data_IF_978764369254
#
_entry.id   IF_978764369254
#
_cell.length_a   1.000
_cell.length_b   1.000
_cell.length_c   1.000
_cell.angle_alpha   90.00
_cell.angle_beta   90.00
_cell.angle_gamma   90.00
#
_symmetry.space_group_name_H-M   'P 1'
#
loop_
_entity.id
_entity.type
_entity.pdbx_description
1 polymer ?
#
# COMPACT_ATOMS: atom_id res chain seq x y z
N UNK A 1 10.43 11.21 5.97
CA UNK A 1 9.80 10.03 5.09
C UNK A 1 8.78 9.97 5.45
N UNK A 2 8.26 10.12 4.19
CA UNK A 2 6.37 10.28 3.62
C UNK A 2 5.85 8.68 4.85
N UNK A 3 6.09 7.73 4.96
CA UNK A 3 6.15 6.57 5.56
C UNK A 3 6.10 6.75 7.27
N UNK A 4 6.80 7.87 7.60
CA UNK A 4 6.95 7.80 9.29
C UNK A 4 5.57 8.76 9.81
N UNK A 5 5.25 9.28 8.67
CA UNK A 5 4.07 10.43 8.64
C UNK A 5 2.68 9.37 8.53
N UNK A 6 2.78 8.41 7.63
CA UNK A 6 1.82 7.74 7.28
C UNK A 6 1.66 6.70 8.62
N UNK A 7 2.17 6.46 9.46
CA UNK A 7 2.61 5.66 10.43
C UNK A 7 1.81 6.16 11.61
N UNK A 8 2.38 7.78 12.36
CA UNK A 8 1.92 8.65 12.97
C UNK A 8 0.20 9.00 12.50
N UNK A 9 0.07 8.99 11.17
CA UNK A 9 -1.48 9.04 10.99
C UNK A 9 -2.35 8.28 11.04
N UNK A 10 -2.39 6.53 10.94
CA UNK A 10 -2.85 5.56 11.04
C UNK A 10 -2.44 4.59 12.02
N UNK A 11 -2.82 4.83 13.51
CA UNK A 11 -2.38 4.08 14.60
C UNK A 11 -2.71 2.41 14.12
N UNK A 12 -4.12 1.91 13.50
CA UNK A 12 -3.87 0.87 13.31
C UNK A 12 -3.50 0.37 11.93
N UNK A 13 -2.37 0.93 11.26
CA UNK A 13 -1.72 0.74 10.34
C UNK A 13 -0.48 0.01 11.29
N UNK A 14 -0.07 0.04 12.48
CA UNK A 14 1.03 -0.64 13.28
C UNK A 14 0.32 -1.99 13.43
N UNK A 15 -1.06 -2.33 13.67
CA UNK A 15 -1.03 -4.15 13.92
C UNK A 15 -0.90 -4.46 12.40
N UNK A 16 -0.98 -3.61 11.28
CA UNK A 16 -0.96 -4.14 9.60
C UNK A 16 0.74 -4.48 9.24
N UNK A 17 1.40 -3.45 10.26
CA UNK A 17 3.16 -3.92 9.74
C UNK A 17 3.64 -4.88 11.29
N UNK A 18 3.01 -5.45 12.28
CA UNK A 18 3.81 -5.53 12.98
C UNK A 18 3.63 -7.33 12.36
N UNK A 19 2.82 -7.77 11.75
CA UNK A 19 2.51 -9.09 11.26
C UNK A 19 3.84 -9.32 10.27
N UNK A 20 4.70 -8.29 9.64
CA UNK A 20 5.88 -8.75 8.94
C UNK A 20 6.83 -9.58 10.08
N UNK A 21 6.56 -9.11 11.55
CA UNK A 21 7.59 -9.63 12.73
C UNK A 21 7.79 -11.07 12.83
N UNK A 22 6.28 -11.53 12.38
CA UNK A 22 5.50 -12.79 13.24
C UNK A 22 6.54 -13.93 11.76
N UNK A 23 7.15 -15.24 12.37
CA UNK A 23 7.82 -15.87 11.45
C UNK A 23 7.05 -16.84 10.61
N UNK A 24 6.22 -17.25 11.37
CA UNK A 24 4.83 -17.97 10.65
C UNK A 24 3.60 -17.43 9.50
N UNK A 25 4.55 -15.90 9.44
CA UNK A 25 3.36 -14.90 8.35
C UNK A 25 3.06 -15.93 6.97
N UNK A 26 2.20 -16.36 6.73
CA UNK A 26 1.54 -16.50 5.10
C UNK A 26 2.15 -15.66 3.92
N UNK A 27 2.29 -16.38 2.75
CA UNK A 27 2.16 -15.17 1.82
C UNK A 27 0.96 -14.25 1.28
N UNK A 28 -0.10 -14.71 1.57
CA UNK A 28 -1.34 -14.07 1.83
C UNK A 28 -1.52 -12.79 2.04
N UNK A 29 -1.19 -13.37 4.08
CA UNK A 29 -0.99 -11.99 4.85
C UNK A 29 0.35 -10.91 4.49
N UNK A 30 1.22 -11.36 3.96
CA UNK A 30 2.29 -10.28 3.62
C UNK A 30 1.59 -9.48 2.49
N UNK A 31 0.81 -9.81 1.40
CA UNK A 31 0.30 -9.16 0.19
C UNK A 31 -1.05 -8.61 1.07
N UNK A 32 -1.73 -8.74 1.94
CA UNK A 32 -2.30 -7.96 2.26
C UNK A 32 -2.06 -6.84 3.15
N UNK A 33 -1.48 -7.11 4.34
CA UNK A 33 -0.59 -5.92 4.56
C UNK A 33 0.23 -4.73 3.89
N UNK A 34 0.79 -5.71 3.02
CA UNK A 34 1.93 -4.41 1.82
C UNK A 34 0.47 -4.14 0.89
N UNK A 35 -0.76 -4.33 1.14
CA UNK A 35 -1.74 -3.56 0.31
C UNK A 35 -2.48 -2.62 0.88
N UNK A 36 -2.24 -3.00 2.20
CA UNK A 36 -2.91 -1.59 3.32
C UNK A 36 -1.95 -0.97 3.47
N UNK A 37 -1.22 -0.94 3.69
CA UNK A 37 0.55 -0.58 3.80
C UNK A 37 0.38 0.73 2.85
N UNK A 38 0.42 0.30 1.62
CA UNK A 38 1.08 1.00 0.23
C UNK A 38 -0.56 1.37 -0.08
N UNK A 39 -1.75 1.18 -0.12
CA UNK A 39 -3.19 2.25 0.25
C UNK A 39 -3.57 3.46 1.01
N UNK A 40 -2.54 3.19 2.71
CA UNK A 40 -2.45 4.31 3.49
C UNK A 40 -1.03 4.82 3.17
N UNK A 41 -0.12 4.56 2.46
CA UNK A 41 0.91 5.39 2.05
C UNK A 41 0.56 6.40 1.15
N UNK A 42 -0.08 6.20 0.35
CA UNK A 42 -1.04 6.95 -0.74
C UNK A 42 -2.45 7.71 -0.28
N UNK A 43 -2.82 7.77 1.43
CA UNK A 43 -3.80 8.81 1.37
C UNK A 43 -4.88 7.94 1.61
N UNK A 44 -5.63 6.50 1.34
CA UNK A 44 -6.39 5.75 1.17
C UNK A 44 -6.74 5.13 2.64
N UNK A 45 -7.98 5.12 3.02
CA UNK A 45 -8.52 4.30 4.18
C UNK A 45 -7.92 2.94 4.43
N UNK A 46 -7.44 2.18 5.19
CA UNK A 46 -7.37 0.93 5.16
C UNK A 46 -8.96 0.30 6.11
N UNK A 47 -10.10 0.32 5.69
CA UNK A 47 -11.18 -0.17 6.11
C UNK A 47 -10.85 -1.57 6.13
N UNK A 48 -11.01 -2.17 7.98
CA UNK A 48 -11.41 -3.41 8.34
C UNK A 48 -11.71 -4.43 7.07
N UNK A 49 -12.95 -4.29 6.57
CA UNK A 49 -13.54 -5.00 5.88
C UNK A 49 -13.33 -5.24 4.29
N UNK A 50 -12.32 -4.64 3.54
CA UNK A 50 -12.37 -4.56 1.94
C UNK A 50 -10.86 -4.17 1.93
N UNK A 51 -9.83 -4.89 1.30
CA UNK A 51 -8.39 -4.72 1.45
C UNK A 51 -8.71 -4.18 -0.20
N UNK A 52 -8.23 -2.84 -0.16
CA UNK A 52 -8.33 -1.97 -1.15
C UNK A 52 -7.25 -2.75 -2.11
N UNK A 53 -7.93 -2.71 -3.36
CA UNK A 53 -7.29 -2.92 -4.78
C UNK A 53 -6.03 -2.13 -5.02
N UNK A 54 -5.02 -2.17 -5.11
CA UNK A 54 -3.90 -1.34 -5.17
C UNK A 54 -3.91 -0.41 -6.93
N UNK A 55 -4.24 -1.20 -7.71
CA UNK A 55 -4.99 -1.01 -9.01
C UNK A 55 -5.87 0.36 -9.31
N UNK A 56 -6.79 -0.14 -8.21
CA UNK A 56 -8.02 0.86 -8.16
C UNK A 56 -7.37 2.51 -7.16
N UNK A 57 -6.33 2.47 -6.09
CA UNK A 57 -5.91 3.34 -5.93
C UNK A 57 -4.85 4.13 -6.94
N UNK A 58 -4.26 3.05 -7.31
CA UNK A 58 -3.55 3.86 -8.65
C UNK A 58 -4.34 4.44 -9.60
N UNK A 59 -5.38 4.23 -9.99
CA UNK A 59 -6.31 4.76 -10.61
C UNK A 59 -6.72 6.18 -10.14
N UNK A 60 -7.13 6.38 -9.06
CA UNK A 60 -7.70 7.27 -7.83
C UNK A 60 -6.40 8.25 -8.13
N UNK A 61 -5.41 7.78 -7.84
CA UNK A 61 -4.16 8.61 -7.67
C UNK A 61 -4.03 9.21 -9.45
N UNK A 62 -4.08 8.62 -10.20
CA UNK A 62 -3.98 9.13 -11.98
C UNK A 62 -4.75 9.85 -11.86
N UNK A 63 -5.85 9.78 -11.40
CA UNK A 63 -7.63 10.98 -11.69
C UNK A 63 -7.06 11.90 -11.53
N UNK A 64 -6.70 11.95 -9.92
CA UNK A 64 -6.48 13.50 -9.15
C UNK A 64 -5.27 13.63 -9.34
N UNK A 65 -3.94 13.15 -9.80
CA UNK A 65 -3.05 13.86 -10.81
C UNK A 65 -2.99 14.45 -12.17
N UNK A 66 -3.89 13.75 -12.83
CA UNK A 66 -4.20 14.48 -14.45
C UNK A 66 -4.60 15.80 -14.72
N UNK A 67 -5.30 16.40 -13.49
CA UNK A 67 -5.86 17.31 -13.93
C UNK A 67 -4.72 18.63 -13.46
N UNK A 68 -3.91 17.76 -12.87
CA UNK A 68 -2.72 19.23 -12.26
C UNK A 68 -1.93 19.60 -13.69
N UNK A 69 -1.23 20.46 -14.14
CA UNK A 69 -0.27 20.76 -15.05
C UNK A 69 0.89 20.50 -14.89
N UNK A 70 1.38 20.04 -14.00
CA UNK A 70 2.24 19.50 -13.70
C UNK A 70 2.65 18.03 -13.13
N UNK A 71 1.41 16.94 -13.78
CA UNK A 71 1.75 16.11 -12.89
C UNK A 71 2.86 14.98 -13.42
N UNK A 72 3.42 14.64 -12.32
CA UNK A 72 4.31 13.60 -12.74
C UNK A 72 3.84 11.97 -12.55
N UNK A 73 3.83 11.46 -13.81
CA UNK A 73 3.28 9.69 -13.30
C UNK A 73 4.47 9.21 -12.47
N UNK A 74 5.59 9.72 -12.60
CA UNK A 74 6.89 9.28 -10.99
C UNK A 74 5.85 9.13 -9.48
N UNK A 75 4.94 10.17 -9.30
CA UNK A 75 4.11 10.17 -8.12
C UNK A 75 3.14 9.06 -7.73
N UNK A 76 2.75 8.17 -8.75
CA UNK A 76 1.79 6.77 -8.76
C UNK A 76 2.46 5.94 -8.04
N UNK A 77 1.35 5.29 -7.36
CA UNK A 77 1.68 3.87 -7.15
C UNK A 77 1.86 2.75 -7.94
N UNK A 78 3.04 2.11 -7.70
CA UNK A 78 3.17 0.24 -8.21
C UNK A 78 2.16 0.12 -8.89
N UNK A 79 2.14 -0.76 -9.79
CA UNK A 79 0.73 -1.93 -10.08
C UNK A 79 0.67 -2.71 -8.80
N UNK A 80 -0.37 -3.33 -8.98
CA UNK A 80 -0.71 -4.43 -8.25
C UNK A 80 0.73 -5.76 -8.26
N UNK A 81 0.54 -5.91 -9.50
CA UNK A 81 1.10 -7.29 -9.78
C UNK A 81 3.02 -6.47 -9.70
N UNK A 82 3.36 -5.66 -10.15
CA UNK A 82 4.76 -5.05 -9.26
C UNK A 82 4.91 -5.05 -7.63
N UNK A 83 3.46 -4.67 -6.81
CA UNK A 83 3.71 -5.00 -5.64
C UNK A 83 3.85 -6.63 -4.58
N UNK A 84 3.18 -7.12 -5.65
CA UNK A 84 2.77 -8.45 -5.11
C UNK A 84 4.68 -9.22 -5.48
N UNK A 85 4.95 -8.88 -6.16
CA UNK A 85 6.43 -9.39 -6.74
C UNK A 85 7.62 -8.66 -5.54
N UNK A 86 7.62 -7.38 -5.35
CA UNK A 86 7.76 -7.00 -4.70
C UNK A 86 7.88 -7.94 -2.89
N UNK A 87 6.53 -7.72 -2.58
CA UNK A 87 6.61 -8.18 -1.27
C UNK A 87 6.85 -10.05 -0.98
N UNK A 88 6.51 -10.71 -2.08
CA UNK A 88 6.91 -12.16 -2.26
C UNK A 88 8.09 -12.17 -2.82
N UNK A 89 9.37 -11.42 -2.54
CA UNK A 89 10.47 -11.59 -3.23
C UNK A 89 11.92 -12.84 -2.57
N UNK A 90 10.93 -12.81 -1.46
CA UNK A 90 11.73 -13.69 -0.50
C UNK A 90 11.26 -15.83 -0.19
N UNK A 91 9.81 -15.58 -0.98
CA UNK A 91 9.06 -16.63 -1.20
C UNK A 91 9.38 -17.24 -2.70
N UNK A 92 10.10 -17.79 -2.76
CA UNK A 92 10.59 -18.14 -4.12
C UNK A 92 11.11 -19.89 -3.71
#
# INVERSE_FOLDING_TARGET
>A
MKFVQTLKNNPDLLKVIEIFKNPDITPEDVVDAGNRFLAALYGYPISASDTPSLNNVRYKCYIKSSFNKSSNMASLPPTEAAAHQHFLRVYH
#
